data_IF_659453186098
#
_entry.id   IF_659453186098
#
_cell.length_a   1.000
_cell.length_b   1.000
_cell.length_c   1.000
_cell.angle_alpha   90.00
_cell.angle_beta   90.00
_cell.angle_gamma   90.00
#
_symmetry.space_group_name_H-M   'P 1'
#
loop_
_entity.id
_entity.type
_entity.pdbx_description
1 polymer ?
#
# COMPACT_ATOMS: atom_id res chain seq x y z
N UNK A 1 -17.68 2.71 -8.03
CA UNK A 1 -16.03 2.33 -8.83
C UNK A 1 -15.18 3.08 -7.81
N UNK A 2 -14.28 2.93 -7.23
CA UNK A 2 -13.38 3.26 -6.32
C UNK A 2 -12.05 3.38 -7.08
N UNK A 3 -11.67 5.07 -7.43
CA UNK A 3 -10.01 4.83 -7.32
C UNK A 3 -9.35 5.43 -6.66
N UNK A 4 -8.87 5.51 -5.61
CA UNK A 4 -8.37 6.07 -4.66
C UNK A 4 -8.08 4.63 -3.78
N UNK A 5 -7.94 3.12 -4.01
CA UNK A 5 -8.32 2.59 -2.93
C UNK A 5 -6.69 2.69 -2.04
N UNK A 6 -5.86 3.05 -2.41
CA UNK A 6 -4.76 3.40 -1.80
C UNK A 6 -3.64 4.27 -2.47
N UNK A 7 -2.64 5.07 -1.40
CA UNK A 7 -1.73 5.78 -2.36
C UNK A 7 -0.08 5.02 -2.22
N UNK A 8 0.64 5.65 -2.97
CA UNK A 8 2.03 5.39 -2.71
C UNK A 8 2.71 6.71 -2.85
N UNK A 9 3.63 7.01 -1.97
CA UNK A 9 4.17 8.37 -1.87
C UNK A 9 5.55 8.25 -2.01
N UNK A 10 6.63 8.84 -2.78
CA UNK A 10 7.91 9.05 -2.60
C UNK A 10 8.08 10.17 -1.84
N UNK A 11 9.26 10.18 -0.51
CA UNK A 11 9.78 11.33 0.08
C UNK A 11 10.84 10.47 0.18
N UNK A 12 12.04 11.96 -0.55
CA UNK A 12 13.14 11.18 -0.26
C UNK A 12 13.60 9.94 -0.37
N UNK A 13 13.27 9.29 -1.45
CA UNK A 13 13.78 7.95 -2.01
C UNK A 13 13.36 6.76 -1.14
N UNK A 14 12.30 7.45 0.26
CA UNK A 14 11.18 6.63 0.72
C UNK A 14 10.13 6.25 0.50
N UNK A 15 9.58 4.92 0.33
CA UNK A 15 8.10 5.06 -0.37
C UNK A 15 7.29 4.53 0.85
N UNK A 16 5.96 5.20 0.53
CA UNK A 16 4.82 5.16 1.99
C UNK A 16 3.78 4.70 1.31
N UNK A 17 3.13 3.74 1.64
CA UNK A 17 2.15 3.22 1.79
C UNK A 17 0.77 3.28 2.94
N UNK A 18 -0.52 4.25 1.79
CA UNK A 18 -1.59 4.64 2.85
C UNK A 18 -2.50 4.40 1.88
N UNK A 19 -3.74 3.31 3.15
CA UNK A 19 -4.95 2.79 2.74
C UNK A 19 -5.77 4.67 2.58
N UNK A 20 -6.67 4.47 1.51
CA UNK A 20 -7.75 5.81 1.96
C UNK A 20 -8.83 5.18 2.10
N UNK A 21 -9.10 4.52 3.29
CA UNK A 21 -10.03 4.33 3.76
C UNK A 21 -10.96 3.30 3.05
N UNK A 22 -10.26 2.69 2.68
CA UNK A 22 -10.76 1.45 1.42
C UNK A 22 -12.26 0.32 2.06
N UNK A 23 -12.97 -0.17 1.96
CA UNK A 23 -13.81 -1.05 2.17
C UNK A 23 -12.91 -2.42 2.16
N UNK A 24 -12.11 -2.81 1.27
CA UNK A 24 -11.53 -4.35 1.62
C UNK A 24 -10.05 -4.16 2.36
N UNK A 25 -10.01 -3.22 2.74
CA UNK A 25 -8.34 -2.56 2.91
C UNK A 25 -7.46 -3.12 2.19
N UNK A 26 -6.21 -2.89 2.51
CA UNK A 26 -4.69 -2.97 1.95
C UNK A 26 -4.02 -3.53 3.11
N UNK A 27 -3.58 -4.69 2.52
CA UNK A 27 -2.02 -5.18 3.07
C UNK A 27 -0.64 -5.17 2.54
N UNK A 28 -0.52 -4.90 3.22
CA UNK A 28 1.77 -5.10 2.71
C UNK A 28 2.19 -6.13 3.85
N UNK A 29 2.50 -7.30 3.22
CA UNK A 29 3.66 -8.23 3.24
C UNK A 29 2.18 -9.01 4.36
N UNK A 30 1.15 -9.28 4.14
CA UNK A 30 0.33 -9.99 5.08
C UNK A 30 -0.34 -9.29 6.34
N UNK A 31 0.28 -8.28 6.37
CA UNK A 31 -0.46 -7.20 7.46
C UNK A 31 -1.12 -6.36 7.04
N UNK A 32 -2.03 -6.25 7.30
CA UNK A 32 -3.43 -4.75 7.34
C UNK A 32 -2.98 -3.45 7.57
N UNK A 33 -3.10 -2.81 6.39
CA UNK A 33 -2.62 -1.49 6.41
C UNK A 33 -3.81 -0.58 7.07
N UNK A 34 -3.70 0.47 8.13
CA UNK A 34 -5.23 0.51 8.93
C UNK A 34 -5.19 1.88 8.07
N UNK A 35 -6.52 2.44 7.80
CA UNK A 35 -6.86 3.66 7.30
C UNK A 35 -5.95 5.08 7.64
N UNK A 36 -5.66 5.05 6.93
CA UNK A 36 -4.95 7.17 7.04
C UNK A 36 -3.93 6.51 7.91
N UNK A 37 -3.12 5.64 7.24
CA UNK A 37 -1.83 5.62 8.25
C UNK A 37 -0.42 5.20 7.44
N UNK A 38 0.12 5.93 6.99
CA UNK A 38 1.43 5.85 6.50
C UNK A 38 2.22 5.01 6.70
N UNK A 39 3.00 3.99 5.76
CA UNK A 39 3.61 3.17 6.69
C UNK A 39 4.63 3.05 5.33
N UNK A 40 5.93 2.65 6.08
CA UNK A 40 7.71 2.78 4.48
C UNK A 40 7.08 1.10 4.08
N UNK A 41 6.97 1.00 2.86
CA UNK A 41 7.09 0.07 1.87
C UNK A 41 8.69 -0.63 1.56
N UNK A 42 8.98 -1.64 1.95
CA UNK A 42 10.16 -2.13 1.95
C UNK A 42 10.69 -2.78 0.63
N UNK A 43 11.68 -2.82 0.31
CA UNK A 43 11.92 -3.35 -1.13
C UNK A 43 11.25 -4.42 -1.28
N UNK A 44 11.17 -5.12 -2.18
CA UNK A 44 10.40 -6.36 -2.72
C UNK A 44 9.04 -6.71 -1.53
N UNK A 45 8.45 -6.14 -1.52
CA UNK A 45 6.99 -6.02 -0.59
C UNK A 45 6.14 -6.29 -1.40
N UNK A 46 4.91 -7.10 -0.82
CA UNK A 46 3.76 -7.66 -1.63
C UNK A 46 2.65 -6.77 -1.02
N UNK A 47 1.44 -5.93 -2.02
CA UNK A 47 0.59 -5.54 -1.66
C UNK A 47 -0.51 -5.86 -2.42
N UNK A 48 -1.22 -5.86 -1.16
CA UNK A 48 -2.96 -6.39 -1.91
C UNK A 48 -3.94 -5.66 -1.73
N UNK A 49 -4.50 -5.15 -2.68
CA UNK A 49 -5.81 -4.53 -2.44
C UNK A 49 -7.04 -5.12 -3.55
N UNK A 50 -8.03 -5.11 -2.54
CA UNK A 50 -9.09 -6.08 -2.85
C UNK A 50 -8.48 -7.19 -2.82
N UNK A 51 -9.00 -8.20 -3.97
CA UNK A 51 -8.64 -9.26 -4.88
C UNK A 51 -6.95 -9.36 -5.60
N UNK A 52 -6.50 -8.06 -5.66
CA UNK A 52 -5.29 -7.99 -5.91
C UNK A 52 -4.11 -7.84 -5.50
N UNK A 53 -3.28 -8.03 -5.70
CA UNK A 53 -2.09 -8.51 -5.70
C UNK A 53 -0.90 -8.05 -6.19
N UNK A 54 -0.08 -7.10 -5.92
CA UNK A 54 1.23 -6.61 -6.73
C UNK A 54 2.36 -6.80 -6.24
N UNK A 55 3.24 -7.15 -6.67
CA UNK A 55 5.03 -6.91 -6.10
C UNK A 55 5.45 -5.55 -6.48
N UNK A 56 6.01 -5.14 -5.13
CA UNK A 56 6.87 -3.62 -5.40
C UNK A 56 8.29 -3.58 -5.30
N UNK A 57 8.77 -3.66 -6.23
CA UNK A 57 10.25 -3.35 -6.21
C UNK A 57 10.61 -2.10 -6.76
N UNK A 58 11.59 -1.77 -5.29
CA UNK A 58 12.46 -0.16 -5.86
C UNK A 58 13.91 -1.32 -6.76
N UNK A 59 13.83 -0.39 -7.98
CA UNK A 59 14.67 -0.98 -8.23
C UNK A 59 15.94 -0.12 -8.61
#
# INVERSE_FOLDING_TARGET
>A
VSRRHAYITNINGIYYLRDNNSTNHTYLNGDMVYSNVEIVIPDNSSIRLSNEEFLFKMN
#
